data_IF_357398197932
#
_entry.id   IF_357398197932
#
_cell.length_a   1.000
_cell.length_b   1.000
_cell.length_c   1.000
_cell.angle_alpha   90.00
_cell.angle_beta   90.00
_cell.angle_gamma   90.00
#
_symmetry.space_group_name_H-M   'P 1'
#
loop_
_entity.id
_entity.type
_entity.pdbx_description
1 polymer ?
#
# COMPACT_ATOMS: atom_id res chain seq x y z
N UNK A 1 -16.76 -17.60 25.42
CA UNK A 1 -15.30 -18.00 25.99
C UNK A 1 -15.28 -19.31 25.28
N UNK A 2 -13.61 -19.03 24.36
CA UNK A 2 -13.22 -19.92 23.75
C UNK A 2 -12.92 -21.32 24.93
N UNK A 3 -13.28 -22.35 24.08
CA UNK A 3 -13.33 -23.86 24.52
C UNK A 3 -11.50 -23.96 24.28
N UNK A 4 -10.87 -23.39 24.72
CA UNK A 4 -9.63 -23.98 25.56
C UNK A 4 -9.59 -25.03 25.93
N UNK A 5 -9.48 -26.23 25.26
CA UNK A 5 -9.47 -27.64 25.77
C UNK A 5 -8.14 -27.59 26.77
N UNK A 6 -8.20 -27.97 28.00
CA UNK A 6 -7.10 -28.19 28.20
C UNK A 6 -5.51 -29.73 27.86
N UNK A 7 -6.55 -30.21 27.06
CA UNK A 7 -6.02 -30.74 25.69
C UNK A 7 -5.03 -29.93 24.80
N UNK A 8 -4.72 -28.94 24.74
CA UNK A 8 -3.82 -27.59 23.78
C UNK A 8 -2.86 -27.36 24.72
N UNK A 9 -2.62 -27.59 26.25
CA UNK A 9 -1.83 -26.91 26.89
C UNK A 9 -0.34 -28.00 26.51
N UNK A 10 0.72 -27.08 26.44
CA UNK A 10 2.04 -28.12 26.32
C UNK A 10 2.26 -29.67 27.35
N UNK A 11 2.21 -29.12 28.45
CA UNK A 11 2.30 -29.78 29.28
C UNK A 11 1.80 -31.16 29.14
N UNK A 12 0.64 -31.34 28.44
CA UNK A 12 0.69 -32.65 28.33
C UNK A 12 1.01 -33.38 27.48
N UNK A 13 1.31 -32.76 26.58
CA UNK A 13 2.32 -33.11 25.08
C UNK A 13 3.48 -33.70 25.13
N UNK A 14 4.61 -32.70 25.91
CA UNK A 14 6.05 -32.64 26.28
C UNK A 14 6.10 -33.99 28.01
N UNK A 15 7.50 -34.59 27.95
CA UNK A 15 7.38 -34.96 28.36
C UNK A 15 7.53 -34.05 30.02
N UNK A 16 7.44 -35.01 31.03
CA UNK A 16 7.38 -34.35 32.79
C UNK A 16 8.73 -33.43 33.10
N UNK A 17 8.23 -32.23 33.12
CA UNK A 17 9.32 -31.29 33.26
C UNK A 17 10.21 -30.27 32.73
N UNK A 18 9.42 -31.07 31.17
CA UNK A 18 9.97 -30.46 29.73
C UNK A 18 8.88 -28.81 29.20
N UNK A 19 9.55 -27.65 29.18
CA UNK A 19 8.72 -27.06 29.09
C UNK A 19 9.28 -26.21 28.03
N UNK A 20 8.03 -25.40 26.91
CA UNK A 20 8.66 -24.93 25.92
C UNK A 20 9.45 -23.55 25.65
N UNK A 21 10.70 -23.33 25.16
CA UNK A 21 10.86 -21.90 25.36
C UNK A 21 11.08 -21.12 24.70
N UNK A 22 10.67 -21.30 23.18
CA UNK A 22 11.31 -20.55 21.92
C UNK A 22 10.88 -21.20 20.79
N UNK A 23 10.73 -20.69 20.07
CA UNK A 23 10.30 -21.16 18.61
C UNK A 23 11.10 -20.56 17.06
N UNK A 24 11.55 -20.93 16.37
CA UNK A 24 12.39 -19.91 15.24
C UNK A 24 11.69 -20.39 14.57
N UNK A 25 11.36 -19.23 13.72
CA UNK A 25 10.38 -19.63 12.29
C UNK A 25 11.45 -19.58 11.39
N UNK A 26 12.44 -19.50 11.13
CA UNK A 26 12.88 -19.47 9.89
C UNK A 26 13.02 -20.80 9.51
N UNK A 27 13.69 -21.52 10.55
CA UNK A 27 13.72 -23.11 10.72
C UNK A 27 12.76 -24.33 11.14
N UNK A 28 11.80 -23.40 11.68
CA UNK A 28 10.77 -23.98 12.02
C UNK A 28 10.64 -24.91 12.89
N UNK A 29 11.20 -24.34 14.31
CA UNK A 29 12.03 -25.11 15.06
C UNK A 29 11.63 -25.06 16.59
N UNK A 30 11.19 -25.68 17.43
CA UNK A 30 10.56 -25.54 18.77
C UNK A 30 12.19 -25.54 19.56
N UNK A 31 12.12 -24.76 20.99
CA UNK A 31 12.94 -25.35 21.74
C UNK A 31 12.23 -25.24 23.01
N UNK A 32 13.05 -26.42 23.32
CA UNK A 32 12.59 -26.59 25.36
C UNK A 32 13.78 -26.44 26.54
N UNK A 33 13.44 -26.57 27.67
CA UNK A 33 14.03 -26.86 28.75
C UNK A 33 13.73 -27.81 29.53
N UNK A 34 14.35 -28.47 30.32
CA UNK A 34 14.20 -29.74 30.97
C UNK A 34 14.53 -29.00 32.59
N UNK A 35 13.41 -29.56 33.60
CA UNK A 35 14.39 -29.74 34.79
C UNK A 35 15.44 -29.17 35.26
N UNK A 36 16.44 -29.49 34.67
CA UNK A 36 17.83 -29.40 34.96
C UNK A 36 18.12 -28.11 34.59
N UNK A 37 17.32 -27.18 33.35
CA UNK A 37 18.08 -26.07 32.75
C UNK A 37 19.20 -26.70 31.55
N UNK A 38 18.94 -27.90 31.18
CA UNK A 38 18.99 -28.34 29.84
C UNK A 38 18.27 -27.65 28.71
N UNK A 39 19.06 -27.30 27.64
CA UNK A 39 18.28 -26.93 26.45
C UNK A 39 18.34 -27.72 25.33
N UNK A 40 17.11 -28.44 24.97
CA UNK A 40 16.83 -29.59 23.34
C UNK A 40 15.87 -28.35 22.63
N UNK A 41 16.24 -29.27 20.95
CA UNK A 41 15.82 -28.89 19.95
C UNK A 41 15.10 -30.12 19.58
N UNK A 42 13.76 -29.37 19.22
CA UNK A 42 12.97 -30.31 18.29
C UNK A 42 13.93 -30.74 16.50
N UNK A 43 13.21 -31.75 15.91
CA UNK A 43 13.22 -31.26 14.40
C UNK A 43 12.64 -30.57 13.45
N UNK A 44 13.29 -30.14 12.45
CA UNK A 44 12.77 -29.03 11.65
C UNK A 44 11.34 -29.03 11.36
N UNK A 45 10.14 -28.85 11.25
CA UNK A 45 8.95 -28.63 10.95
C UNK A 45 8.27 -29.51 11.78
N UNK A 46 8.98 -30.41 12.63
CA UNK A 46 7.71 -31.20 13.24
C UNK A 46 7.01 -30.16 14.38
N UNK A 47 6.05 -30.28 14.92
CA UNK A 47 5.58 -29.64 16.39
C UNK A 47 6.07 -30.63 17.74
N UNK A 48 5.95 -31.87 17.47
CA UNK A 48 6.34 -32.39 18.23
C UNK A 48 7.33 -33.86 17.68
N UNK A 49 8.66 -33.94 17.88
CA UNK A 49 9.45 -35.02 17.55
C UNK A 49 10.27 -35.58 18.55
N UNK A 50 11.19 -36.43 18.09
CA UNK A 50 12.36 -36.46 19.11
C UNK A 50 13.10 -35.09 18.79
N UNK A 51 14.00 -35.21 20.39
CA UNK A 51 14.62 -34.14 20.94
C UNK A 51 15.96 -34.67 20.89
N UNK A 52 16.55 -33.78 20.14
CA UNK A 52 18.09 -33.25 20.68
C UNK A 52 18.68 -32.47 21.31
N UNK A 53 19.70 -32.81 22.43
CA UNK A 53 20.12 -32.18 23.46
C UNK A 53 21.43 -30.87 22.48
N UNK A 54 21.51 -30.18 22.70
CA UNK A 54 22.14 -28.81 22.45
C UNK A 54 23.08 -28.99 23.43
N UNK A 55 23.90 -29.79 23.12
CA UNK A 55 25.25 -29.99 23.68
C UNK A 55 25.99 -28.83 23.71
N UNK A 56 26.66 -27.80 24.81
CA UNK A 56 26.77 -27.25 24.86
C UNK A 56 28.32 -26.28 23.83
N UNK A 57 28.69 -25.56 23.03
CA UNK A 57 29.28 -24.92 22.56
C UNK A 57 28.43 -23.62 21.43
N UNK A 58 29.23 -22.19 22.19
CA UNK A 58 28.97 -21.10 21.45
C UNK A 58 27.98 -20.38 21.49
N UNK A 59 27.66 -19.98 22.55
CA UNK A 59 26.78 -18.85 22.62
C UNK A 59 27.03 -17.66 21.26
N UNK A 60 26.17 -17.87 20.18
CA UNK A 60 25.45 -16.76 19.11
C UNK A 60 24.64 -15.82 19.35
N UNK A 61 24.83 -15.22 20.20
CA UNK A 61 24.38 -14.23 20.55
C UNK A 61 23.98 -13.12 19.71
N UNK A 62 23.43 -13.79 18.60
CA UNK A 62 22.44 -12.37 17.78
C UNK A 62 21.18 -12.83 18.19
N UNK A 63 20.84 -11.31 18.77
CA UNK A 63 19.05 -11.64 19.08
C UNK A 63 18.54 -12.23 19.87
N UNK A 64 18.94 -12.65 20.90
CA UNK A 64 17.80 -12.93 22.49
C UNK A 64 17.65 -11.20 22.88
N UNK A 65 16.83 -10.72 22.77
CA UNK A 65 15.67 -9.42 23.72
C UNK A 65 15.45 -10.48 24.40
N UNK A 66 16.01 -11.03 25.81
CA UNK A 66 15.83 -11.10 27.13
C UNK A 66 16.98 -10.74 27.82
N UNK A 67 17.22 -9.62 28.32
CA UNK A 67 18.09 -9.70 29.19
C UNK A 67 17.64 -10.35 31.10
N UNK A 68 18.60 -10.84 31.25
CA UNK A 68 19.08 -11.26 32.74
C UNK A 68 18.12 -10.97 33.93
N UNK A 69 16.91 -11.32 34.28
CA UNK A 69 16.07 -11.14 34.80
C UNK A 69 16.55 -11.85 36.27
N UNK A 70 17.79 -11.22 37.58
CA UNK A 70 17.60 -11.62 38.63
C UNK A 70 16.52 -11.14 39.36
N UNK A 71 16.16 -11.61 40.73
CA UNK A 71 14.75 -11.25 41.55
C UNK A 71 14.38 -10.19 41.82
N UNK A 72 15.14 -9.14 41.94
CA UNK A 72 15.21 -7.29 42.06
C UNK A 72 15.23 -6.86 41.00
N UNK A 73 13.86 -6.79 40.30
CA UNK A 73 12.85 -5.97 39.47
C UNK A 73 13.94 -4.93 39.05
N UNK A 74 14.62 -4.19 39.10
CA UNK A 74 15.61 -2.87 38.89
C UNK A 74 16.81 -2.12 38.50
N UNK A 75 17.36 -2.55 37.52
CA UNK A 75 19.27 -1.86 37.06
C UNK A 75 18.72 -0.26 36.10
N UNK A 76 18.44 1.09 37.06
CA UNK A 76 19.19 2.33 35.72
C UNK A 76 20.78 2.38 36.57
N UNK A 77 21.58 3.16 35.82
CA UNK A 77 21.62 3.55 34.79
C UNK A 77 23.14 3.91 34.69
N UNK A 78 23.78 4.37 33.35
CA UNK A 78 25.35 4.13 33.20
C UNK A 78 25.88 5.42 33.98
N UNK A 79 27.35 5.54 34.63
CA UNK A 79 28.23 6.45 34.71
C UNK A 79 29.52 4.95 35.03
N UNK A 80 30.37 4.62 33.85
CA UNK A 80 31.42 4.33 33.86
C UNK A 80 32.54 5.18 33.18
N UNK A 81 33.10 6.44 33.68
CA UNK A 81 33.85 7.24 32.58
C UNK A 81 35.37 6.92 32.07
N UNK A 82 35.27 5.96 32.25
CA UNK A 82 36.72 5.40 31.63
C UNK A 82 36.67 3.98 30.67
N UNK A 83 35.39 3.57 30.03
CA UNK A 83 35.30 2.72 28.72
C UNK A 83 36.10 3.84 27.71
N UNK A 84 36.85 3.52 26.92
CA UNK A 84 36.97 3.81 25.34
C UNK A 84 36.06 3.13 24.58
N UNK A 85 34.98 3.95 24.11
CA UNK A 85 34.01 4.13 23.26
C UNK A 85 34.62 2.95 22.22
N UNK A 86 34.39 1.63 21.72
CA UNK A 86 34.61 1.17 20.50
C UNK A 86 33.82 1.84 19.74
N UNK A 87 34.37 2.30 18.75
CA UNK A 87 33.98 3.54 17.53
C UNK A 87 33.56 2.30 16.53
N UNK A 88 32.37 1.28 16.26
CA UNK A 88 31.73 0.60 15.78
C UNK A 88 32.08 1.35 14.40
N UNK A 89 32.81 1.53 13.80
CA UNK A 89 32.88 2.21 12.28
C UNK A 89 31.87 1.66 11.25
N UNK A 90 30.66 1.48 11.74
CA UNK A 90 29.58 1.66 10.80
C UNK A 90 30.08 1.59 9.36
N UNK A 91 30.52 0.94 8.71
CA UNK A 91 30.56 0.81 6.89
C UNK A 91 28.87 0.57 6.71
N UNK A 92 28.16 1.02 6.42
CA UNK A 92 26.86 1.03 6.06
C UNK A 92 27.16 0.14 4.52
N UNK A 93 26.98 -1.34 4.89
CA UNK A 93 27.64 -1.90 3.42
C UNK A 93 26.53 -1.66 2.24
N UNK A 94 26.54 -0.76 0.98
CA UNK A 94 26.14 -0.20 0.04
C UNK A 94 25.83 -0.98 -0.80
N UNK A 95 25.95 -2.25 -0.76
CA UNK A 95 25.20 -3.78 -1.57
C UNK A 95 24.13 -3.79 -0.87
N UNK A 96 23.31 -3.79 -0.04
CA UNK A 96 21.80 -4.21 1.11
C UNK A 96 21.12 -3.18 -0.44
N UNK A 97 21.27 -1.72 -0.45
CA UNK A 97 20.14 -1.03 -1.21
C UNK A 97 20.64 -1.38 -2.97
N UNK A 98 21.56 -2.45 -3.60
CA UNK A 98 21.53 -2.86 -4.85
C UNK A 98 20.52 -3.69 -4.90
N UNK A 99 19.97 -4.17 -4.29
CA UNK A 99 18.74 -5.31 -4.38
C UNK A 99 17.34 -4.76 -3.94
N UNK A 100 17.79 -3.58 -3.44
CA UNK A 100 16.35 -2.89 -2.87
C UNK A 100 15.79 -1.94 -4.33
N UNK A 101 17.08 -1.65 -4.53
CA UNK A 101 17.23 -0.80 -5.93
C UNK A 101 15.57 -0.85 -6.93
N UNK A 102 15.88 -1.91 -7.11
CA UNK A 102 14.25 -2.18 -8.19
C UNK A 102 13.45 -2.33 -7.84
N UNK A 103 12.74 -2.91 -6.28
CA UNK A 103 11.70 -2.33 -5.86
C UNK A 103 11.40 -0.96 -5.47
N UNK A 104 12.30 -0.34 -4.83
CA UNK A 104 12.19 1.32 -5.14
C UNK A 104 11.22 1.59 -6.01
N UNK A 105 12.03 1.92 -7.32
CA UNK A 105 11.69 1.93 -8.79
C UNK A 105 10.49 1.60 -9.16
N UNK A 106 10.70 0.42 -8.84
CA UNK A 106 8.72 0.26 -9.26
C UNK A 106 7.75 0.72 -8.24
N UNK A 107 7.65 0.62 -7.24
CA UNK A 107 7.19 2.19 -5.97
C UNK A 107 6.82 3.15 -6.54
N UNK A 108 8.34 3.66 -7.00
CA UNK A 108 7.75 5.03 -7.70
C UNK A 108 7.31 5.24 -9.23
N UNK A 109 7.19 4.41 -9.78
CA UNK A 109 6.41 4.39 -11.03
C UNK A 109 5.02 4.37 -10.57
N UNK A 110 4.61 3.21 -9.80
CA UNK A 110 3.93 2.90 -9.17
C UNK A 110 2.89 4.03 -8.74
N UNK A 111 3.98 4.86 -7.73
CA UNK A 111 3.28 6.09 -7.15
C UNK A 111 3.25 7.06 -8.06
N UNK A 112 3.76 7.23 -9.49
CA UNK A 112 3.72 8.01 -10.82
C UNK A 112 2.68 8.18 -11.34
N UNK A 113 2.01 6.80 -11.51
CA UNK A 113 0.85 6.20 -12.23
C UNK A 113 -0.35 6.58 -11.41
N UNK A 114 0.02 6.36 -9.97
CA UNK A 114 -1.33 6.53 -9.32
C UNK A 114 -1.33 8.08 -9.18
N UNK A 115 -0.42 8.57 -9.02
CA UNK A 115 -0.60 10.16 -9.10
C UNK A 115 -1.06 10.66 -10.16
N UNK A 116 -0.68 10.48 -11.48
CA UNK A 116 -1.51 10.46 -12.80
C UNK A 116 -2.74 10.21 -12.79
N UNK A 117 -3.30 8.87 -12.63
CA UNK A 117 -4.30 8.37 -12.77
C UNK A 117 -5.08 9.30 -11.56
N UNK A 118 -4.99 9.48 -10.60
CA UNK A 118 -5.74 10.00 -9.18
C UNK A 118 -5.97 11.52 -9.42
N UNK A 119 -4.90 12.23 -9.65
CA UNK A 119 -4.83 13.90 -9.67
C UNK A 119 -4.22 14.39 -11.08
N UNK A 120 -4.30 13.67 -12.13
CA UNK A 120 -4.81 14.33 -13.35
C UNK A 120 -5.85 13.51 -14.54
N UNK A 121 -7.22 13.68 -13.83
CA UNK A 121 -8.23 13.22 -15.18
C UNK A 121 -8.39 14.35 -15.75
N UNK A 122 -7.60 14.77 -16.40
CA UNK A 122 -6.97 16.23 -17.14
C UNK A 122 -6.93 16.32 -18.87
N UNK A 123 -6.86 15.13 -19.18
CA UNK A 123 -6.53 14.69 -20.94
C UNK A 123 -8.14 14.44 -21.28
N UNK A 124 -9.17 14.60 -20.97
CA UNK A 124 -10.70 14.78 -21.17
C UNK A 124 -10.44 16.01 -22.42
N UNK A 125 -9.91 15.90 -23.53
CA UNK A 125 -10.05 16.76 -24.57
C UNK A 125 -11.47 17.05 -24.06
N UNK A 126 -12.23 18.65 -23.49
CA UNK A 126 -13.66 18.59 -23.79
C UNK A 126 -13.91 18.09 -25.08
N UNK A 127 -14.87 16.89 -25.23
CA UNK A 127 -15.40 16.99 -25.95
C UNK A 127 -16.32 17.86 -26.73
N UNK A 128 -16.20 18.72 -27.49
CA UNK A 128 -16.83 19.87 -27.53
C UNK A 128 -17.96 19.41 -28.32
N UNK A 129 -19.27 19.87 -27.57
CA UNK A 129 -20.75 19.11 -28.24
C UNK A 129 -20.85 19.42 -29.96
N UNK A 130 -19.74 20.74 -30.37
CA UNK A 130 -19.89 21.21 -31.75
C UNK A 130 -18.19 20.33 -32.06
N UNK A 131 -18.37 20.01 -33.45
CA UNK A 131 -17.44 20.23 -34.60
C UNK A 131 -16.34 21.06 -34.49
N UNK A 132 -14.91 20.53 -34.69
CA UNK A 132 -13.79 21.78 -35.43
C UNK A 132 -14.60 23.08 -35.50
N UNK A 133 -13.78 24.04 -35.45
CA UNK A 133 -14.66 25.34 -35.97
C UNK A 133 -15.41 25.74 -35.90
N UNK A 134 -17.01 25.26 -34.74
CA UNK A 134 -18.45 25.19 -34.12
C UNK A 134 -18.07 25.72 -32.90
N UNK A 135 -18.74 26.75 -32.53
CA UNK A 135 -19.25 27.23 -30.96
C UNK A 135 -20.07 26.79 -30.53
N UNK A 136 -20.46 26.19 -29.06
CA UNK A 136 -21.81 25.82 -28.44
C UNK A 136 -22.63 27.32 -28.27
N UNK A 137 -23.82 27.50 -28.67
CA UNK A 137 -24.73 28.36 -28.52
C UNK A 137 -25.74 27.67 -27.18
N UNK A 138 -25.99 28.34 -26.39
CA UNK A 138 -26.95 27.97 -25.11
C UNK A 138 -28.08 28.30 -25.75
N UNK A 139 -29.16 27.85 -25.70
CA UNK A 139 -30.02 28.48 -25.81
C UNK A 139 -31.24 29.13 -24.83
N UNK A 140 -31.34 30.20 -24.76
CA UNK A 140 -32.31 31.12 -23.63
C UNK A 140 -33.51 30.74 -23.55
N UNK A 141 -34.36 30.98 -22.59
CA UNK A 141 -36.16 30.73 -22.55
C UNK A 141 -36.24 32.38 -23.23
N UNK A 142 -37.37 32.15 -24.81
CA UNK A 142 -37.88 32.58 -25.44
C UNK A 142 -37.29 32.93 -26.67
N UNK A 143 -36.02 32.43 -27.17
CA UNK A 143 -34.84 31.98 -28.35
C UNK A 143 -35.42 31.07 -29.39
N UNK A 144 -35.72 31.46 -30.70
CA UNK A 144 -36.30 30.77 -31.52
C UNK A 144 -34.89 30.37 -32.89
N UNK A 145 -35.24 29.49 -33.19
CA UNK A 145 -34.08 28.51 -34.44
C UNK A 145 -33.74 30.14 -35.72
N UNK A 146 -35.28 30.02 -35.43
CA UNK A 146 -34.91 31.52 -37.01
C UNK A 146 -34.59 33.00 -36.33
N UNK A 147 -34.97 33.20 -35.39
CA UNK A 147 -34.03 34.18 -34.55
C UNK A 147 -32.70 34.40 -33.91
N UNK A 148 -32.02 33.27 -33.66
CA UNK A 148 -30.46 32.77 -33.43
C UNK A 148 -29.72 32.67 -34.68
N UNK A 149 -30.15 32.15 -36.27
CA UNK A 149 -29.89 32.10 -37.44
C UNK A 149 -30.12 33.39 -38.06
N UNK A 150 -30.99 34.46 -38.20
CA UNK A 150 -31.04 35.93 -38.40
C UNK A 150 -30.13 36.84 -37.48
N UNK A 151 -30.10 36.90 -36.28
CA UNK A 151 -28.85 37.69 -35.27
C UNK A 151 -27.55 37.15 -36.13
N UNK A 152 -27.29 36.17 -36.49
CA UNK A 152 -25.79 35.42 -37.11
C UNK A 152 -25.86 35.66 -38.66
N UNK A 153 -27.06 36.01 -39.40
CA UNK A 153 -26.90 36.10 -40.57
C UNK A 153 -26.47 35.07 -41.58
N UNK A 154 -27.67 33.90 -41.01
CA UNK A 154 -27.56 32.57 -41.47
C UNK A 154 -28.76 32.01 -42.08
N UNK A 155 -29.17 30.89 -42.83
CA UNK A 155 -30.83 30.97 -43.05
C UNK A 155 -30.96 29.81 -42.37
N UNK A 156 -32.39 29.73 -41.79
CA UNK A 156 -33.16 28.61 -41.32
C UNK A 156 -32.29 27.10 -42.03
N UNK A 157 -32.45 26.88 -43.08
CA UNK A 157 -32.01 25.89 -43.55
C UNK A 157 -30.61 25.11 -43.48
N UNK A 158 -29.46 26.24 -43.09
CA UNK A 158 -28.10 26.01 -42.87
C UNK A 158 -27.85 26.05 -41.41
N UNK A 159 -28.74 26.51 -40.58
CA UNK A 159 -28.62 25.93 -39.20
C UNK A 159 -29.06 24.87 -38.68
N UNK A 160 -29.96 24.18 -39.30
CA UNK A 160 -30.86 22.85 -39.18
C UNK A 160 -29.80 21.95 -39.92
N UNK A 161 -29.30 22.76 -40.69
CA UNK A 161 -28.16 21.30 -41.62
C UNK A 161 -26.78 20.71 -41.10
N UNK A 162 -26.43 22.04 -39.78
CA UNK A 162 -25.62 21.78 -38.90
C UNK A 162 -25.84 21.46 -37.56
N UNK A 163 -27.03 21.23 -37.42
CA UNK A 163 -27.44 20.69 -36.19
C UNK A 163 -29.18 19.53 -36.46
N UNK A 164 -28.39 18.33 -37.06
CA UNK A 164 -29.76 17.94 -38.04
C UNK A 164 -30.22 16.84 -35.97
N UNK A 165 -29.96 16.92 -35.11
CA UNK A 165 -30.41 16.52 -33.95
C UNK A 165 -31.13 17.54 -32.76
N UNK A 166 -30.97 18.54 -33.18
CA UNK A 166 -31.77 20.42 -32.96
C UNK A 166 -33.20 20.24 -33.54
N UNK A 167 -34.38 19.53 -33.28
CA UNK A 167 -36.01 20.48 -33.34
C UNK A 167 -36.05 21.55 -33.53
N UNK A 168 -36.05 22.40 -34.61
CA UNK A 168 -36.37 24.21 -34.43
C UNK A 168 -37.99 23.92 -34.26
N UNK A 169 -39.10 23.05 -34.25
CA UNK A 169 -40.23 23.48 -33.70
C UNK A 169 -40.39 23.58 -32.45
N UNK A 170 -39.31 22.57 -31.32
CA UNK A 170 -40.00 22.44 -30.51
C UNK A 170 -38.42 22.46 -29.74
N UNK A 171 -37.99 23.96 -29.60
CA UNK A 171 -36.17 24.37 -29.10
C UNK A 171 -36.79 24.78 -27.69
N UNK A 172 -35.97 23.86 -27.03
CA UNK A 172 -35.98 23.90 -25.66
C UNK A 172 -34.79 24.34 -25.24
N UNK A 173 -35.20 25.27 -24.05
CA UNK A 173 -34.29 26.08 -23.50
C UNK A 173 -32.96 25.44 -22.42
N UNK A 174 -32.11 26.06 -22.73
CA UNK A 174 -30.78 25.02 -22.03
C UNK A 174 -30.11 23.15 -22.94
N UNK A 175 -30.98 23.29 -24.30
CA UNK A 175 -30.33 22.84 -25.63
C UNK A 175 -29.50 23.48 -25.85
N UNK A 176 -27.73 22.71 -26.61
CA UNK A 176 -26.72 23.33 -27.18
C UNK A 176 -26.76 23.24 -28.52
N UNK A 177 -27.33 24.47 -29.65
CA UNK A 177 -26.68 24.53 -30.88
C UNK A 177 -25.72 24.60 -30.87
N UNK A 178 -24.78 24.30 -32.10
CA UNK A 178 -23.71 24.52 -33.10
C UNK A 178 -23.58 25.79 -33.96
N UNK A 179 -23.08 26.53 -33.73
CA UNK A 179 -22.84 27.57 -34.56
C UNK A 179 -21.26 27.94 -35.31
N UNK A 180 -21.16 28.08 -36.73
CA UNK A 180 -19.87 28.37 -37.00
C UNK A 180 -19.07 29.84 -36.20
N UNK A 181 -17.94 29.27 -35.65
CA UNK A 181 -16.91 30.27 -34.87
C UNK A 181 -17.05 31.46 -36.11
N UNK A 182 -17.14 32.99 -35.11
CA UNK A 182 -16.93 34.11 -35.76
C UNK A 182 -15.38 34.18 -36.45
N UNK A 183 -14.83 33.54 -37.36
CA UNK A 183 -13.50 34.28 -37.63
C UNK A 183 -13.48 35.58 -37.50
N UNK A 184 -12.86 36.32 -36.93
CA UNK A 184 -12.65 37.66 -36.51
C UNK A 184 -11.10 37.79 -37.47
#
# INVERSE_FOLDING_TARGET
MGRWTQYDEDSYRLPEGMERIGYDSDTQTYFYRDANGDTWKGAEGAEYSEMTRVDGASSSTEDIEAAPRRADGYQQLATDLDRPMVSTTYTPNPSAYRTLFPFFLIIAVVLLLVWRLILSPGLSVPKNPCAQGMQAYWVQAGDSCWEIATRHGYTLEKLQGWNPKVDCEVLMPGTTVCLPGESK
#
